data_IF_481846145708
#
_entry.id   IF_481846145708
#
_cell.length_a   1.000
_cell.length_b   1.000
_cell.length_c   1.000
_cell.angle_alpha   90.00
_cell.angle_beta   90.00
_cell.angle_gamma   90.00
#
_symmetry.space_group_name_H-M   'P 1'
#
loop_
_entity.id
_entity.type
_entity.pdbx_description
1 polymer ?
#
# COMPACT_ATOMS: atom_id res chain seq x y z
N UNK A 1 23.95 -58.95 -11.28
CA UNK A 1 24.40 -57.57 -10.73
C UNK A 1 24.44 -56.15 -12.14
N UNK A 2 24.26 -56.05 -12.90
CA UNK A 2 23.58 -55.32 -13.61
C UNK A 2 22.21 -54.81 -13.82
N UNK A 3 21.27 -55.75 -13.47
CA UNK A 3 19.82 -55.67 -13.36
C UNK A 3 19.87 -54.66 -12.45
N UNK A 4 20.16 -54.79 -10.83
CA UNK A 4 19.84 -54.48 -9.96
C UNK A 4 20.27 -52.91 -9.59
N UNK A 5 21.03 -52.99 -10.32
CA UNK A 5 21.72 -51.14 -10.21
C UNK A 5 21.16 -50.31 -10.83
N UNK A 6 20.27 -50.73 -12.30
CA UNK A 6 19.65 -50.05 -12.60
C UNK A 6 18.23 -49.69 -12.21
N UNK A 7 17.67 -50.98 -11.37
CA UNK A 7 15.86 -50.59 -10.55
C UNK A 7 16.61 -49.47 -9.49
N UNK A 8 17.62 -49.50 -8.61
CA UNK A 8 18.22 -48.48 -7.76
C UNK A 8 18.13 -47.07 -7.92
N UNK A 9 18.86 -46.96 -9.50
CA UNK A 9 19.12 -46.27 -10.17
C UNK A 9 17.47 -45.27 -10.11
N UNK A 10 16.45 -45.77 -10.89
CA UNK A 10 15.34 -45.11 -11.24
C UNK A 10 14.51 -45.01 -9.72
N UNK A 11 14.49 -45.96 -8.49
CA UNK A 11 14.25 -45.57 -7.28
C UNK A 11 14.86 -44.01 -6.53
N UNK A 12 15.85 -43.98 -7.38
CA UNK A 12 17.15 -42.75 -6.76
C UNK A 12 16.20 -41.34 -7.50
N UNK A 13 15.88 -41.67 -8.89
CA UNK A 13 15.22 -40.77 -9.50
C UNK A 13 14.27 -40.00 -9.18
N UNK A 14 13.16 -41.12 -9.06
CA UNK A 14 11.77 -41.07 -8.56
C UNK A 14 11.48 -40.42 -7.10
N UNK A 15 12.11 -41.06 -6.48
CA UNK A 15 12.86 -39.85 -5.14
C UNK A 15 12.91 -38.66 -4.70
N UNK A 16 13.97 -38.07 -6.35
CA UNK A 16 14.36 -36.47 -6.28
C UNK A 16 13.23 -36.16 -6.74
N UNK A 17 12.16 -36.85 -7.66
CA UNK A 17 10.89 -36.18 -8.03
C UNK A 17 10.01 -36.15 -7.17
N UNK A 18 9.81 -37.23 -5.96
CA UNK A 18 8.71 -36.39 -5.06
C UNK A 18 9.44 -35.65 -4.10
N UNK A 19 10.63 -35.75 -3.94
CA UNK A 19 11.33 -34.59 -2.92
C UNK A 19 11.26 -33.10 -3.60
N UNK A 20 11.08 -32.91 -5.38
CA UNK A 20 10.75 -31.59 -5.59
C UNK A 20 9.77 -30.92 -5.46
N UNK A 21 8.45 -31.93 -5.14
CA UNK A 21 6.99 -31.61 -5.18
C UNK A 21 6.80 -31.09 -3.71
N UNK A 22 7.56 -30.44 -3.05
CA UNK A 22 7.24 -29.83 -1.92
C UNK A 22 7.77 -28.16 -2.41
N UNK A 23 6.91 -28.04 -3.60
CA UNK A 23 7.02 -26.04 -3.71
C UNK A 23 6.13 -25.68 -2.41
N UNK A 24 6.85 -24.70 -1.45
CA UNK A 24 6.13 -24.62 -0.69
C UNK A 24 5.41 -23.60 -1.50
N UNK A 25 4.13 -23.24 -1.52
CA UNK A 25 3.33 -22.34 -1.52
C UNK A 25 2.89 -21.38 -0.72
N UNK A 26 4.60 -20.45 -0.35
CA UNK A 26 4.02 -19.30 0.53
C UNK A 26 3.46 -18.67 -0.76
N UNK A 27 2.58 -18.40 -1.02
CA UNK A 27 2.00 -17.06 -1.81
C UNK A 27 2.66 -16.03 -1.79
N UNK A 28 3.69 -15.58 -2.38
CA UNK A 28 4.69 -14.56 -2.81
C UNK A 28 3.80 -12.98 -2.94
N UNK A 29 3.80 -12.48 -1.74
CA UNK A 29 2.54 -11.29 -2.23
C UNK A 29 3.07 -10.66 -2.93
N UNK A 30 2.61 -9.96 -3.91
CA UNK A 30 3.36 -9.33 -5.28
C UNK A 30 3.38 -7.70 -5.26
N UNK A 31 4.18 -7.02 -5.15
CA UNK A 31 3.64 -5.24 -5.09
C UNK A 31 2.83 -4.74 -5.63
N UNK A 32 2.07 -4.26 -5.59
CA UNK A 32 1.11 -3.42 -6.53
C UNK A 32 2.24 -2.24 -7.44
N UNK A 33 1.84 -2.73 -8.71
CA UNK A 33 2.63 -2.15 -9.45
C UNK A 33 1.93 -0.53 -10.06
N UNK A 34 2.49 0.33 -10.25
CA UNK A 34 2.45 1.66 -10.83
C UNK A 34 2.25 1.71 -12.64
N UNK A 35 1.55 1.68 -13.61
CA UNK A 35 1.56 2.15 -14.49
C UNK A 35 2.23 3.24 -14.77
N UNK A 36 2.50 3.42 -16.35
CA UNK A 36 2.87 4.77 -16.46
C UNK A 36 1.94 5.87 -16.58
N UNK A 37 2.04 7.13 -15.57
CA UNK A 37 0.89 8.09 -15.44
C UNK A 37 1.44 8.65 -14.21
N UNK A 38 -0.17 10.00 -13.99
CA UNK A 38 0.41 11.18 -13.00
C UNK A 38 0.17 10.40 -11.49
N UNK A 39 0.62 10.31 -10.36
CA UNK A 39 0.71 10.41 -9.40
C UNK A 39 0.83 11.34 -8.03
N UNK A 40 0.60 10.97 -7.11
CA UNK A 40 0.91 12.39 -5.79
C UNK A 40 1.64 11.29 -5.11
N UNK A 41 2.45 11.93 -4.09
CA UNK A 41 3.52 11.74 -2.88
C UNK A 41 2.48 11.66 -2.01
N UNK A 42 2.63 10.46 -1.16
CA UNK A 42 1.74 10.65 0.09
C UNK A 42 2.52 10.60 1.39
N UNK A 43 3.93 11.01 0.99
CA UNK A 43 4.72 11.29 2.87
C UNK A 43 5.79 11.85 2.16
N UNK A 44 6.36 12.68 2.89
CA UNK A 44 7.31 13.86 2.91
C UNK A 44 8.69 14.09 3.58
N UNK A 45 9.66 14.28 3.52
CA UNK A 45 10.31 14.28 2.14
C UNK A 45 10.99 12.93 1.50
N UNK A 46 10.97 13.36 0.31
CA UNK A 46 11.50 11.61 -0.37
C UNK A 46 12.33 11.89 -1.79
N UNK A 47 13.78 11.80 -1.61
CA UNK A 47 14.67 11.82 -2.26
C UNK A 47 14.50 11.09 -3.87
N UNK A 48 14.86 11.75 -4.81
CA UNK A 48 14.68 11.14 -5.92
C UNK A 48 16.06 10.96 -5.96
N UNK A 49 16.41 10.26 -7.00
CA UNK A 49 17.88 9.21 -6.77
C UNK A 49 18.07 9.19 -8.44
N UNK A 50 19.83 9.25 -8.47
CA UNK A 50 20.27 9.10 -9.85
C UNK A 50 20.01 7.57 -10.20
N UNK A 51 19.77 6.58 -9.11
CA UNK A 51 19.90 5.54 -9.64
C UNK A 51 19.05 4.63 -8.58
N UNK A 52 17.89 3.63 -8.99
CA UNK A 52 17.16 3.02 -8.79
C UNK A 52 17.10 2.23 -7.32
N UNK A 53 18.08 2.59 -6.10
CA UNK A 53 18.61 1.79 -5.71
C UNK A 53 18.97 3.12 -4.38
N UNK A 54 19.16 2.39 -2.72
CA UNK A 54 19.52 3.42 -1.78
C UNK A 54 20.90 4.43 -2.16
N UNK A 55 21.45 3.90 -2.46
CA UNK A 55 23.17 4.17 -3.06
C UNK A 55 23.23 5.12 -4.03
N UNK A 56 22.34 5.36 -5.01
CA UNK A 56 22.29 6.44 -5.58
C UNK A 56 22.30 7.54 -5.36
N UNK A 57 22.95 8.40 -5.88
CA UNK A 57 23.44 10.67 -5.29
C UNK A 57 21.83 10.81 -5.89
N UNK A 58 21.42 11.91 -4.24
CA UNK A 58 20.21 12.68 -4.52
C UNK A 58 20.28 13.72 -4.94
N UNK A 59 18.99 13.41 -6.69
CA UNK A 59 19.55 14.51 -7.25
C UNK A 59 18.04 15.56 -7.52
N UNK A 60 17.10 15.20 -6.17
CA UNK A 60 15.88 16.16 -5.83
C UNK A 60 15.11 15.33 -4.94
N UNK A 61 14.35 16.41 -4.08
CA UNK A 61 13.10 15.78 -3.25
C UNK A 61 11.80 16.47 -3.77
N UNK A 62 10.93 15.47 -3.30
CA UNK A 62 9.82 15.82 -2.91
C UNK A 62 8.92 16.12 -2.09
N UNK A 63 8.17 16.75 -1.73
CA UNK A 63 7.40 17.31 -0.47
C UNK A 63 6.16 16.39 -0.71
N UNK A 64 5.26 16.48 0.53
CA UNK A 64 4.05 15.80 0.64
C UNK A 64 2.78 16.51 -0.03
N UNK A 65 2.58 15.56 -1.21
CA UNK A 65 1.35 15.93 -1.99
C UNK A 65 1.84 16.07 -3.47
N UNK A 66 3.51 16.55 -3.64
CA UNK A 66 4.24 16.85 -4.74
C UNK A 66 3.31 15.52 -5.69
N UNK A 67 3.06 16.29 -7.09
CA UNK A 67 2.65 15.56 -8.23
C UNK A 67 3.81 14.65 -8.97
N UNK A 68 4.06 13.76 -9.20
CA UNK A 68 4.76 12.95 -10.35
C UNK A 68 4.27 12.58 -11.75
N UNK A 69 4.97 11.99 -12.92
CA UNK A 69 5.04 11.35 -13.89
C UNK A 69 5.68 10.05 -13.65
N UNK A 70 5.38 8.84 -13.55
CA UNK A 70 6.09 7.89 -13.74
C UNK A 70 5.51 7.41 -15.31
N UNK A 71 6.95 6.99 -15.66
CA UNK A 71 7.30 7.11 -17.15
C UNK A 71 7.98 5.98 -17.15
N UNK A 72 8.44 4.95 -15.92
CA UNK A 72 9.07 3.26 -16.13
C UNK A 72 9.00 2.58 -14.81
N UNK A 73 9.07 1.35 -14.75
CA UNK A 73 8.80 0.74 -13.68
C UNK A 73 10.38 -0.43 -13.55
N UNK A 74 10.85 -0.01 -12.83
CA UNK A 74 12.17 -0.54 -13.39
C UNK A 74 12.07 -2.12 -13.00
N UNK A 75 11.16 -2.75 -12.08
CA UNK A 75 11.34 -3.88 -11.34
C UNK A 75 12.10 -4.44 -10.41
N UNK A 76 12.90 -3.55 -9.44
CA UNK A 76 13.98 -3.55 -8.72
C UNK A 76 12.97 -3.76 -7.41
N UNK A 77 12.49 -4.65 -6.82
CA UNK A 77 12.03 -4.99 -6.07
C UNK A 77 12.41 -4.93 -4.77
N UNK A 78 11.94 -3.76 -3.52
CA UNK A 78 12.86 -3.33 -2.41
C UNK A 78 12.24 -3.48 -1.47
N UNK A 79 12.29 -4.20 0.21
CA UNK A 79 11.37 -3.69 1.17
C UNK A 79 12.03 -3.01 1.79
N UNK A 80 11.44 -1.55 2.13
CA UNK A 80 11.50 -0.40 3.21
C UNK A 80 10.72 -0.55 3.99
N UNK A 81 10.47 0.26 5.97
CA UNK A 81 9.63 -0.03 6.40
C UNK A 81 8.36 -1.01 6.25
N UNK A 82 8.77 -1.94 6.04
CA UNK A 82 7.49 -2.88 6.31
C UNK A 82 6.92 -3.09 5.27
N UNK A 83 6.90 -2.34 3.70
CA UNK A 83 6.57 -2.50 2.76
C UNK A 83 7.82 -2.77 1.69
N UNK A 84 7.28 -3.57 0.52
CA UNK A 84 8.00 -4.31 -0.39
C UNK A 84 7.18 -3.62 -1.69
N UNK A 85 8.52 -2.63 -2.67
CA UNK A 85 7.57 -2.24 -3.85
C UNK A 85 8.39 -2.05 -4.75
N UNK A 86 8.47 -1.66 -5.80
CA UNK A 86 9.26 -1.40 -7.07
C UNK A 86 10.14 0.06 -7.24
N UNK A 87 11.13 0.00 -7.68
CA UNK A 87 11.39 1.51 -8.21
C UNK A 87 10.93 1.95 -9.36
N UNK A 88 11.62 3.40 -9.44
CA UNK A 88 10.06 3.73 -10.59
C UNK A 88 11.21 5.25 -11.63
N UNK A 89 10.78 5.35 -12.27
CA UNK A 89 11.54 6.34 -13.10
C UNK A 89 10.58 7.28 -13.09
N UNK A 90 10.67 8.48 -12.47
CA UNK A 90 9.76 9.89 -12.28
C UNK A 90 10.18 11.10 -13.24
N UNK A 91 9.28 11.46 -13.63
CA UNK A 91 9.84 13.00 -13.81
C UNK A 91 8.90 13.82 -13.36
N UNK A 92 9.44 15.14 -12.41
CA UNK A 92 9.00 16.03 -11.54
C UNK A 92 10.16 17.18 -12.06
N UNK A 93 8.83 18.08 -12.56
CA UNK A 93 9.64 19.49 -13.13
C UNK A 93 10.69 19.36 -14.09
N UNK A 94 12.15 19.37 -13.78
CA UNK A 94 12.93 19.61 -15.07
C UNK A 94 13.53 17.93 -14.55
N UNK A 95 13.25 17.74 -13.43
CA UNK A 95 13.92 16.43 -12.63
C UNK A 95 13.58 15.25 -13.59
N UNK A 96 14.46 14.59 -13.87
CA UNK A 96 14.09 12.89 -14.34
C UNK A 96 14.83 12.25 -13.25
N UNK A 97 14.47 10.82 -12.49
CA UNK A 97 15.08 9.94 -11.49
C UNK A 97 14.65 9.42 -11.10
N UNK A 98 14.94 8.68 -9.99
CA UNK A 98 14.49 6.91 -9.53
C UNK A 98 13.88 7.72 -7.85
N UNK A 99 12.54 6.80 -7.75
CA UNK A 99 11.97 6.95 -6.30
C UNK A 99 11.57 5.86 -6.10
N UNK A 100 11.43 4.77 -4.57
CA UNK A 100 10.90 4.30 -4.13
C UNK A 100 9.53 3.99 -4.24
N UNK A 101 8.72 2.65 -4.90
CA UNK A 101 7.21 3.10 -4.77
C UNK A 101 6.52 3.09 -3.73
N UNK A 102 7.08 2.16 -2.38
CA UNK A 102 6.03 2.61 -1.26
C UNK A 102 5.90 3.90 -0.69
N UNK A 103 6.17 5.77 -1.37
CA UNK A 103 5.98 6.49 -0.90
C UNK A 103 5.13 6.88 -2.09
N UNK A 104 4.50 6.30 -3.15
CA UNK A 104 4.07 6.63 -4.39
C UNK A 104 2.59 6.25 -3.99
N UNK A 105 1.45 7.23 -3.96
CA UNK A 105 -0.50 7.12 -4.06
C UNK A 105 -0.53 6.04 -5.01
N UNK A 106 -1.52 5.09 -4.72
CA UNK A 106 -2.34 4.34 -5.49
C UNK A 106 -3.52 5.12 -5.91
N UNK A 107 -4.27 5.93 -4.54
CA UNK A 107 -5.14 6.44 -5.38
C UNK A 107 -5.78 7.96 -3.99
N UNK A 108 -5.90 9.41 -4.56
CA UNK A 108 -5.73 10.09 -3.57
C UNK A 108 -7.23 10.96 -3.39
N UNK A 109 -7.87 10.87 -2.67
CA UNK A 109 -9.04 12.05 -2.51
C UNK A 109 -8.49 13.37 -1.74
N UNK A 110 -8.63 14.48 -2.33
CA UNK A 110 -8.99 15.70 -1.67
C UNK A 110 -10.05 15.86 -1.30
N UNK A 111 -10.65 16.20 -0.24
CA UNK A 111 -11.67 17.01 0.43
C UNK A 111 -11.22 18.27 0.91
N UNK A 112 -12.44 19.57 0.65
CA UNK A 112 -12.16 20.95 1.04
C UNK A 112 -13.10 21.16 1.78
N UNK A 113 -13.64 21.10 2.94
CA UNK A 113 -14.47 21.55 4.45
C UNK A 113 -14.94 22.71 3.82
N UNK A 114 -15.65 23.62 3.08
CA UNK A 114 -16.37 25.13 2.91
C UNK A 114 -16.44 25.69 4.60
N UNK A 115 -17.03 24.61 5.31
CA UNK A 115 -17.45 25.54 6.72
C UNK A 115 -16.05 25.78 7.94
N UNK A 116 -14.75 25.22 7.64
CA UNK A 116 -13.76 25.40 8.40
C UNK A 116 -12.84 25.94 7.55
N UNK A 117 -12.39 26.24 6.22
CA UNK A 117 -11.20 26.49 5.53
C UNK A 117 -10.03 25.37 6.17
N UNK A 118 -10.40 24.02 5.86
CA UNK A 118 -9.92 22.86 6.35
C UNK A 118 -9.34 22.10 4.86
N UNK A 119 -8.40 21.60 4.48
CA UNK A 119 -8.23 20.67 3.45
C UNK A 119 -7.77 19.41 4.20
N UNK A 120 -8.41 18.28 3.83
CA UNK A 120 -7.97 16.78 4.14
C UNK A 120 -7.61 16.37 2.79
N UNK A 121 -6.46 15.81 3.43
CA UNK A 121 -6.23 14.75 1.97
C UNK A 121 -6.03 13.45 2.42
N UNK A 122 -6.26 11.96 1.55
CA UNK A 122 -6.48 10.72 2.16
C UNK A 122 -5.81 10.48 0.91
N UNK A 123 -5.06 9.80 0.75
CA UNK A 123 -4.20 8.89 0.23
C UNK A 123 -3.88 7.16 1.12
N UNK A 124 -3.85 6.15 -0.38
CA UNK A 124 -3.22 5.11 0.23
C UNK A 124 -2.64 4.72 -0.47
N UNK A 125 -1.97 3.42 -0.47
CA UNK A 125 -1.12 2.26 -0.69
C UNK A 125 -1.50 1.30 -0.70
N UNK A 126 -1.60 0.46 -1.85
CA UNK A 126 -2.14 -1.00 -2.01
C UNK A 126 -0.76 -1.76 -0.84
N UNK A 127 -2.04 -2.40 0.18
CA UNK A 127 -0.57 -3.02 0.98
C UNK A 127 -0.21 -4.50 0.07
N UNK A 128 -0.54 -5.26 -0.30
CA UNK A 128 -0.61 -6.21 -1.33
C UNK A 128 -1.63 -6.64 -2.30
N UNK A 129 -1.30 -7.36 -3.28
CA UNK A 129 -2.02 -8.37 -4.31
C UNK A 129 -2.20 -9.97 -3.86
N UNK A 130 -3.51 -10.10 -3.01
CA UNK A 130 -4.56 -11.26 -3.05
C UNK A 130 -3.68 -12.47 -4.12
N UNK A 131 -3.96 -13.63 -3.71
CA UNK A 131 -3.88 -14.72 -5.06
C UNK A 131 -5.02 -14.86 -6.02
N UNK A 132 -6.18 -13.75 -6.05
CA UNK A 132 -6.78 -13.79 -6.62
C UNK A 132 -6.54 -12.48 -7.82
N UNK A 133 -5.38 -11.97 -7.44
CA UNK A 133 -5.06 -10.80 -8.09
C UNK A 133 -6.08 -9.01 -7.69
N UNK A 134 -6.65 -9.50 -6.31
CA UNK A 134 -7.14 -8.09 -6.17
C UNK A 134 -6.29 -7.51 -4.77
N UNK A 135 -6.70 -6.16 -4.87
CA UNK A 135 -5.64 -5.05 -4.17
C UNK A 135 -6.68 -5.13 -3.08
N UNK A 136 -5.64 -5.28 -1.91
CA UNK A 136 -5.95 -5.51 -0.55
C UNK A 136 -5.11 -4.24 0.33
N UNK A 137 -5.82 -3.26 1.01
CA UNK A 137 -5.34 -2.11 1.79
C UNK A 137 -5.23 -2.70 3.33
N UNK A 138 -3.97 -2.60 4.10
CA UNK A 138 -4.13 -2.19 5.27
C UNK A 138 -4.09 -0.93 6.01
N UNK A 139 -5.36 -0.95 7.44
CA UNK A 139 -5.58 0.71 7.86
C UNK A 139 -3.90 1.27 8.10
N UNK A 140 -2.99 0.52 8.49
CA UNK A 140 -1.79 1.80 8.52
C UNK A 140 -1.00 2.34 6.81
N UNK A 141 -1.79 1.89 5.93
CA UNK A 141 -1.77 1.89 4.66
C UNK A 141 -2.35 3.02 4.04
N UNK A 142 -3.26 3.39 4.71
CA UNK A 142 -4.15 4.66 4.71
C UNK A 142 -3.35 5.86 5.66
N UNK A 143 -3.10 6.79 4.99
CA UNK A 143 -2.75 8.42 5.08
C UNK A 143 -3.31 9.43 5.16
N UNK A 144 -3.86 9.91 6.15
CA UNK A 144 -4.69 10.93 6.60
C UNK A 144 -4.34 12.16 6.76
N UNK A 145 -4.46 13.15 6.27
CA UNK A 145 -3.59 14.50 6.45
C UNK A 145 -4.98 15.60 6.70
N UNK A 146 -4.30 16.52 7.74
CA UNK A 146 -5.03 17.85 8.33
C UNK A 146 -4.67 18.91 7.97
N UNK A 147 -4.61 19.66 6.92
CA UNK A 147 -3.48 20.80 6.92
C UNK A 147 -2.36 20.51 6.64
N UNK A 148 -1.75 19.65 5.70
CA UNK A 148 -0.62 18.82 5.97
C UNK A 148 -0.21 17.95 7.14
N UNK A 149 -0.92 17.85 7.90
CA UNK A 149 -0.52 17.23 9.82
C UNK A 149 -1.15 15.76 9.71
N UNK A 150 0.05 15.00 9.32
CA UNK A 150 -0.70 13.16 9.54
C UNK A 150 -1.73 12.98 10.48
N UNK A 151 -2.55 12.56 10.65
CA UNK A 151 -3.71 12.52 11.23
C UNK A 151 -3.32 11.29 12.05
N UNK A 152 -3.30 10.44 12.84
CA UNK A 152 -2.72 9.05 13.24
C UNK A 152 -4.04 8.01 13.37
N UNK A 153 -4.24 7.44 12.08
CA UNK A 153 -5.67 5.99 12.46
C UNK A 153 -4.80 5.07 13.61
N UNK A 154 -5.91 4.86 14.06
CA UNK A 154 -5.73 3.58 15.30
C UNK A 154 -5.71 2.14 14.68
N UNK A 155 -4.19 1.48 14.59
CA UNK A 155 -4.61 -0.08 14.31
C UNK A 155 -5.30 -0.92 15.00
N UNK A 156 -5.41 -0.47 16.26
CA UNK A 156 -6.41 -1.65 16.86
C UNK A 156 -8.09 -1.43 17.02
N UNK A 157 -8.67 -2.32 17.04
CA UNK A 157 -10.57 -1.63 16.30
C UNK A 157 -10.81 -2.30 17.82
N UNK A 158 -10.47 -2.60 18.92
CA UNK A 158 -10.89 -3.05 20.35
C UNK A 158 -11.83 -2.13 20.79
N UNK A 159 -13.15 -2.10 20.47
CA UNK A 159 -14.54 -1.53 20.44
C UNK A 159 -14.68 -0.62 21.79
N UNK A 160 -13.83 -0.51 22.63
CA UNK A 160 -14.44 0.15 23.47
C UNK A 160 -13.56 1.32 24.58
N UNK A 161 -14.20 2.61 23.34
CA UNK A 161 -13.35 4.02 24.10
C UNK A 161 -11.85 3.97 24.36
N UNK A 162 -11.36 4.86 23.23
CA UNK A 162 -10.24 5.57 23.37
C UNK A 162 -10.61 7.07 23.03
N UNK A 163 -10.54 8.03 23.90
CA UNK A 163 -11.40 9.90 24.00
C UNK A 163 -10.57 10.65 23.65
N UNK A 164 -9.02 9.70 22.76
CA UNK A 164 -7.73 10.55 22.20
C UNK A 164 -7.56 11.14 21.32
N UNK A 165 -8.40 10.54 19.97
CA UNK A 165 -8.05 10.68 18.81
C UNK A 165 -8.98 10.41 17.65
N UNK A 166 -8.43 11.61 16.62
CA UNK A 166 -9.13 13.00 15.81
C UNK A 166 -9.71 11.88 14.46
N UNK A 167 -9.83 10.60 14.20
CA UNK A 167 -9.97 9.80 13.12
C UNK A 167 -10.88 8.34 14.02
N UNK A 168 -12.18 8.26 12.90
CA UNK A 168 -12.63 6.88 13.23
C UNK A 168 -12.64 6.24 11.57
N UNK A 169 -12.25 5.34 11.63
CA UNK A 169 -12.86 4.46 10.47
C UNK A 169 -13.43 3.43 10.89
N UNK A 170 -15.05 3.07 9.95
CA UNK A 170 -15.57 2.06 10.01
C UNK A 170 -15.41 1.49 9.00
N UNK A 171 -15.10 0.63 8.42
CA UNK A 171 -15.26 -0.21 7.29
C UNK A 171 -16.53 -1.69 7.03
N UNK A 172 -17.59 -1.35 6.29
CA UNK A 172 -18.19 -2.71 6.21
C UNK A 172 -17.64 -3.43 4.71
N UNK A 173 -18.13 -4.36 4.83
CA UNK A 173 -18.54 -4.74 3.64
C UNK A 173 -19.31 -4.57 2.63
N UNK A 174 -20.01 -4.27 1.47
CA UNK A 174 -20.66 -3.91 0.39
C UNK A 174 -21.36 -4.50 -0.34
N UNK A 175 -22.28 -5.11 0.56
CA UNK A 175 -23.56 -5.70 0.26
C UNK A 175 -23.23 -7.32 -0.01
N UNK A 176 -23.66 -8.01 -1.21
CA UNK A 176 -23.14 -9.62 -1.40
C UNK A 176 -22.18 -9.82 -2.11
N UNK A 177 -21.13 -9.19 -2.13
CA UNK A 177 -20.18 -9.17 -3.27
C UNK A 177 -19.06 -9.82 -2.12
N UNK A 178 -18.69 -10.55 -1.81
CA UNK A 178 -17.40 -11.17 -1.11
C UNK A 178 -16.30 -10.39 -1.22
N UNK A 179 -15.45 -9.44 -1.14
CA UNK A 179 -14.48 -9.14 -1.36
C UNK A 179 -14.71 -7.54 -1.55
N UNK A 180 -15.94 -7.29 -1.35
CA UNK A 180 -15.99 -5.55 -1.67
C UNK A 180 -16.11 -4.65 -0.45
N UNK A 181 -15.55 -4.11 -0.13
CA UNK A 181 -15.62 -3.26 1.21
C UNK A 181 -16.17 -1.64 0.83
N UNK A 182 -17.33 -1.20 1.03
CA UNK A 182 -17.40 0.32 1.05
C UNK A 182 -17.08 0.60 2.93
N UNK A 183 -16.25 1.93 3.12
CA UNK A 183 -15.82 2.08 4.40
C UNK A 183 -16.33 3.89 4.41
N UNK A 184 -17.10 4.38 5.61
CA UNK A 184 -17.18 5.67 6.10
C UNK A 184 -16.10 5.71 7.00
N UNK A 185 -15.57 7.31 6.84
CA UNK A 185 -14.07 7.49 7.64
C UNK A 185 -14.86 8.74 8.65
N UNK A 186 -15.10 8.45 9.46
CA UNK A 186 -16.36 9.88 10.29
C UNK A 186 -14.42 10.32 10.89
N UNK A 187 -14.39 11.95 10.72
CA UNK A 187 -13.50 12.51 11.16
C UNK A 187 -13.93 13.14 12.38
N UNK A 188 -13.64 13.07 13.20
CA UNK A 188 -13.93 14.25 14.75
C UNK A 188 -13.30 15.36 15.31
N UNK A 189 -14.30 16.16 15.02
CA UNK A 189 -13.34 17.96 15.03
C UNK A 189 -13.71 18.50 16.73
N UNK A 190 -14.03 17.44 17.29
CA UNK A 190 -14.11 18.23 19.06
C UNK A 190 -13.71 16.95 19.82
N UNK A 191 -12.96 16.70 21.17
CA UNK A 191 -12.61 16.13 22.26
C UNK A 191 -14.20 15.42 22.69
N UNK A 192 -15.22 16.05 22.39
CA UNK A 192 -16.41 15.44 23.24
C UNK A 192 -17.51 14.63 22.16
N UNK A 193 -16.80 14.59 20.99
CA UNK A 193 -17.64 13.54 19.73
C UNK A 193 -19.03 14.25 19.86
N UNK A 194 -19.43 15.38 19.90
CA UNK A 194 -21.15 15.81 19.87
C UNK A 194 -20.88 16.39 18.49
N UNK A 195 -20.11 16.88 17.33
CA UNK A 195 -19.86 17.32 16.40
C UNK A 195 -18.79 16.35 15.49
N UNK A 196 -19.21 15.60 14.59
CA UNK A 196 -18.88 14.67 13.52
C UNK A 196 -19.17 15.32 12.08
N UNK A 197 -18.07 15.48 11.24
CA UNK A 197 -17.78 15.52 10.02
C UNK A 197 -18.20 14.09 8.99
N UNK A 198 -19.08 13.21 8.86
CA UNK A 198 -19.40 12.42 8.31
C UNK A 198 -18.68 12.60 6.61
N UNK A 199 -17.21 12.07 6.84
CA UNK A 199 -17.06 11.53 5.27
C UNK A 199 -17.33 10.10 4.39
N UNK A 200 -17.51 10.01 3.70
CA UNK A 200 -18.25 8.92 3.15
C UNK A 200 -17.08 8.89 2.11
N UNK A 201 -16.05 8.27 2.32
CA UNK A 201 -14.88 7.67 1.50
C UNK A 201 -15.50 6.77 0.54
N UNK A 202 -16.31 7.26 -0.47
CA UNK A 202 -16.28 5.60 -1.27
C UNK A 202 -15.22 5.26 -2.03
N UNK A 203 -14.62 4.64 -1.23
CA UNK A 203 -13.39 3.33 -1.58
C UNK A 203 -14.66 2.48 -2.46
N UNK A 204 -14.80 2.67 -3.72
CA UNK A 204 -16.04 1.95 -4.56
C UNK A 204 -15.10 0.91 -5.50
N UNK A 205 -13.96 0.71 -4.83
CA UNK A 205 -13.01 -0.34 -5.72
C UNK A 205 -11.28 -0.57 -4.94
N UNK A 206 -11.50 -0.75 -3.69
CA UNK A 206 -10.58 -1.27 -2.67
C UNK A 206 -11.19 -1.97 -1.90
N UNK A 207 -10.90 -3.41 -1.81
CA UNK A 207 -11.51 -4.85 -1.72
C UNK A 207 -11.49 -5.61 -0.25
N UNK A 208 -10.69 -4.66 0.37
CA UNK A 208 -10.46 -5.36 1.48
C UNK A 208 -9.32 -4.42 2.32
N UNK A 209 -9.85 -4.29 3.40
CA UNK A 209 -9.33 -3.50 4.62
C UNK A 209 -9.28 -4.44 6.17
N UNK A 210 -8.15 -5.38 5.53
CA UNK A 210 -7.68 -6.60 6.66
C UNK A 210 -7.12 -5.96 7.95
N UNK A 211 -7.30 -6.75 8.91
CA UNK A 211 -6.36 -6.84 10.32
C UNK A 211 -5.42 -7.22 9.97
N UNK A 212 -4.51 -6.54 10.29
CA UNK A 212 -3.18 -6.57 10.76
C UNK A 212 -2.34 -7.80 9.23
N UNK A 213 -1.88 -7.10 8.60
CA UNK A 213 -0.28 -8.08 7.97
C UNK A 213 0.45 -7.66 9.25
N UNK A 214 1.62 -8.87 9.60
CA UNK A 214 2.41 -9.37 10.15
C UNK A 214 3.44 -8.60 10.59
#
# INVERSE_FOLDING_TARGET
MKQALIISFLLFFALNIFAQINDDYEDELKPFEFENGIYYMLDSPVNIRSQPNLKGTVVGKLGLHDEIEIIENIGNIQELKGVTQNWYKIKFNDITGYIWGGYISASSIKSSLDKIDTDYYIYYRISFIDPEGLPAVYLKDIFIYNNNIRLTVPEDNDSYYRPWRDVYGAFSESGNTPGKYSGYLYLFNDTNYEHCDEFQLKLDEIIYVGKNGR
#
